data_IF_281810950246
#
_entry.id   IF_281810950246
#
_cell.length_a   1.000
_cell.length_b   1.000
_cell.length_c   1.000
_cell.angle_alpha   90.00
_cell.angle_beta   90.00
_cell.angle_gamma   90.00
#
_symmetry.space_group_name_H-M   'P 1'
#
loop_
_entity.id
_entity.type
_entity.pdbx_description
1 polymer ?
#
# COMPACT_ATOMS: atom_id res chain seq x y z
N UNK A 1 -0.53 2.36 -4.37
CA UNK A 1 -0.96 3.30 -4.77
C UNK A 1 0.14 3.92 -4.78
N UNK A 2 0.86 4.78 -5.75
CA UNK A 2 2.05 5.36 -5.47
C UNK A 2 2.77 6.19 -4.51
N UNK A 3 1.10 6.78 -3.98
CA UNK A 3 1.05 7.64 -2.77
C UNK A 3 1.42 7.10 -1.49
N UNK A 4 1.01 6.23 -1.29
CA UNK A 4 1.23 5.25 0.11
C UNK A 4 2.65 5.21 0.35
N UNK A 5 3.10 4.67 -1.07
CA UNK A 5 4.35 4.20 -0.74
C UNK A 5 5.63 5.62 -0.48
N UNK A 6 5.14 6.69 -1.04
CA UNK A 6 6.19 7.70 -1.17
C UNK A 6 5.70 8.58 0.41
N UNK A 7 4.83 8.88 1.02
CA UNK A 7 4.07 8.97 2.14
C UNK A 7 5.13 7.91 2.76
N UNK A 8 5.00 6.81 2.92
CA UNK A 8 5.66 5.22 3.63
C UNK A 8 7.45 6.01 3.59
N UNK A 9 8.16 6.12 2.40
CA UNK A 9 8.82 7.00 2.16
C UNK A 9 9.41 8.14 3.01
N UNK A 10 8.44 9.13 2.64
CA UNK A 10 8.83 10.39 3.54
C UNK A 10 9.20 9.81 5.31
N UNK A 11 7.86 9.04 5.40
CA UNK A 11 7.90 8.87 6.96
C UNK A 11 9.34 8.41 7.76
N UNK A 12 9.75 6.89 6.85
CA UNK A 12 10.41 6.18 7.29
C UNK A 12 11.79 6.68 7.54
N UNK A 13 12.24 7.73 5.92
CA UNK A 13 12.99 8.46 5.70
C UNK A 13 13.90 9.43 6.49
N UNK A 14 12.59 10.25 6.94
CA UNK A 14 12.75 11.23 7.65
C UNK A 14 13.13 10.56 9.39
N UNK A 15 12.26 9.59 9.89
CA UNK A 15 12.63 8.89 11.45
C UNK A 15 13.97 8.24 11.65
N UNK A 16 14.25 7.71 10.01
CA UNK A 16 15.41 6.85 10.63
C UNK A 16 16.92 7.70 9.70
N UNK A 17 16.32 8.90 9.36
CA UNK A 17 17.42 9.81 8.88
C UNK A 17 18.36 9.34 7.85
N UNK A 18 17.43 8.56 6.79
CA UNK A 18 18.10 8.02 5.56
C UNK A 18 18.23 8.79 4.27
N UNK A 19 19.93 8.52 4.18
CA UNK A 19 19.97 9.43 3.09
C UNK A 19 19.42 9.76 1.74
N UNK A 20 19.29 10.71 0.95
CA UNK A 20 18.28 11.21 -0.15
C UNK A 20 16.99 10.93 0.21
N UNK A 21 16.49 10.56 1.49
CA UNK A 21 14.99 10.34 1.59
C UNK A 21 14.39 11.44 3.35
N UNK A 22 15.60 11.51 3.66
CA UNK A 22 15.40 12.55 5.04
C UNK A 22 14.54 13.87 4.40
N UNK A 23 13.71 13.83 4.88
CA UNK A 23 13.09 15.50 5.02
C UNK A 23 13.32 16.11 6.26
N UNK A 24 14.35 16.07 7.21
CA UNK A 24 14.69 17.13 7.85
C UNK A 24 16.35 17.33 7.58
N UNK A 25 16.79 18.46 6.93
CA UNK A 25 17.54 18.82 6.62
C UNK A 25 17.98 20.30 6.73
N UNK A 26 19.19 20.96 6.67
CA UNK A 26 19.73 22.14 7.22
C UNK A 26 18.30 23.19 6.09
N UNK A 27 18.24 23.27 5.02
CA UNK A 27 17.23 24.22 4.05
C UNK A 27 15.60 24.38 5.42
N UNK A 28 15.35 22.58 5.36
CA UNK A 28 13.52 22.88 6.30
C UNK A 28 13.60 23.50 7.11
N UNK A 29 14.95 23.02 8.06
CA UNK A 29 15.07 24.31 9.56
C UNK A 29 15.27 25.27 9.50
N UNK A 30 16.01 26.20 8.31
CA UNK A 30 16.00 27.64 7.56
C UNK A 30 14.46 27.91 7.56
N UNK A 31 13.64 27.17 6.98
CA UNK A 31 12.38 27.49 6.46
C UNK A 31 11.42 27.68 7.47
N UNK A 32 11.89 27.17 8.73
CA UNK A 32 11.50 27.17 10.12
C UNK A 32 10.94 28.08 10.76
N UNK A 33 12.60 28.95 10.85
CA UNK A 33 13.48 29.83 11.22
C UNK A 33 11.98 31.14 11.00
N UNK A 34 12.70 31.14 9.21
CA UNK A 34 11.93 31.94 8.36
C UNK A 34 10.43 32.37 8.69
N UNK A 35 9.76 31.29 9.13
CA UNK A 35 8.36 31.05 9.47
C UNK A 35 7.67 31.48 10.67
N UNK A 36 8.91 31.44 11.36
CA UNK A 36 8.68 32.36 13.07
C UNK A 36 8.26 30.80 13.56
N UNK A 37 8.26 29.84 13.52
CA UNK A 37 7.98 28.71 13.75
C UNK A 37 8.78 27.31 14.39
N UNK A 38 8.71 27.20 16.11
CA UNK A 38 9.90 26.03 16.14
C UNK A 38 11.69 26.64 15.98
N UNK A 39 11.64 27.58 16.72
CA UNK A 39 12.56 28.91 16.54
C UNK A 39 13.94 28.14 17.35
N UNK A 40 13.53 27.36 18.55
CA UNK A 40 14.58 26.61 18.82
C UNK A 40 14.97 25.56 18.71
N UNK A 41 14.40 25.10 17.38
CA UNK A 41 15.31 23.88 15.97
C UNK A 41 15.99 24.43 15.08
N UNK A 42 16.70 25.62 15.43
CA UNK A 42 17.63 26.16 14.54
C UNK A 42 19.03 25.77 14.36
N UNK A 43 19.70 25.32 13.25
CA UNK A 43 20.48 24.65 12.68
C UNK A 43 22.07 25.81 13.27
N UNK A 44 22.72 25.29 14.63
CA UNK A 44 23.92 25.49 14.81
C UNK A 44 25.04 24.95 14.37
N UNK A 45 25.53 26.59 13.71
CA UNK A 45 26.84 26.04 12.89
C UNK A 45 27.77 26.18 14.13
N UNK A 46 28.84 24.79 14.30
CA UNK A 46 29.78 24.44 14.85
C UNK A 46 30.95 25.09 13.99
N UNK A 47 32.22 25.13 14.37
CA UNK A 47 33.74 25.24 13.36
C UNK A 47 34.00 24.12 12.41
N UNK A 48 33.47 23.14 13.17
CA UNK A 48 34.22 21.44 11.74
C UNK A 48 32.39 20.84 11.41
N UNK A 49 30.94 21.45 12.03
CA UNK A 49 29.99 20.26 11.69
C UNK A 49 28.67 21.22 11.93
N UNK A 50 27.49 21.23 11.49
CA UNK A 50 26.42 22.06 11.60
C UNK A 50 25.55 21.05 12.33
N UNK A 51 25.46 21.29 13.59
CA UNK A 51 24.34 20.62 13.81
C UNK A 51 23.05 20.96 14.63
N UNK A 52 22.18 20.17 13.73
CA UNK A 52 20.14 20.33 14.06
C UNK A 52 20.11 19.43 15.36
N UNK A 53 19.47 20.30 16.32
CA UNK A 53 18.71 20.05 17.52
C UNK A 53 17.67 19.26 17.26
N UNK A 54 17.46 18.20 17.90
CA UNK A 54 16.48 17.10 17.77
C UNK A 54 14.61 17.67 17.61
N UNK A 55 13.85 17.18 16.93
CA UNK A 55 12.73 17.91 16.77
C UNK A 55 11.96 16.29 17.51
N UNK A 56 10.35 16.47 17.55
CA UNK A 56 9.48 15.70 18.22
C UNK A 56 9.23 14.92 17.35
N UNK A 57 9.71 14.82 16.15
CA UNK A 57 10.04 13.24 15.10
C UNK A 57 11.64 12.59 15.00
N UNK A 58 12.95 13.09 15.39
CA UNK A 58 13.93 12.63 15.72
C UNK A 58 14.06 11.53 16.58
N UNK A 59 14.38 10.10 16.16
CA UNK A 59 14.97 9.03 17.08
C UNK A 59 16.29 9.63 17.46
N UNK A 60 16.58 8.94 18.60
CA UNK A 60 17.97 8.90 19.40
C UNK A 60 18.67 7.56 18.14
N UNK A 61 19.68 6.88 18.50
CA UNK A 61 20.55 6.36 17.16
C UNK A 61 19.78 4.85 18.69
N UNK A 62 19.50 5.27 19.95
CA UNK A 62 18.90 3.76 20.36
C UNK A 62 17.61 3.64 19.75
N UNK A 63 16.74 4.34 19.42
CA UNK A 63 15.47 4.16 19.44
C UNK A 63 15.14 3.87 17.97
N UNK A 64 16.37 4.35 16.79
CA UNK A 64 16.05 3.67 15.24
C UNK A 64 16.72 2.33 15.71
N UNK A 65 17.65 1.77 16.28
CA UNK A 65 17.92 0.47 16.19
C UNK A 65 16.65 -0.47 17.01
N UNK A 66 15.73 -0.27 18.16
CA UNK A 66 15.09 -0.85 18.72
C UNK A 66 13.92 -0.50 17.28
N UNK A 67 13.19 0.15 16.76
CA UNK A 67 12.46 0.60 15.53
C UNK A 67 12.89 -0.55 14.45
N UNK A 68 14.26 -0.68 13.99
CA UNK A 68 14.70 -2.07 13.42
C UNK A 68 14.69 -2.97 13.74
N UNK A 69 15.02 -2.90 14.97
CA UNK A 69 15.07 -4.45 16.01
C UNK A 69 13.33 -4.74 15.67
N UNK A 70 12.55 -4.02 15.99
CA UNK A 70 11.16 -4.49 15.73
C UNK A 70 10.81 -5.15 14.32
N UNK A 71 11.12 -4.23 13.18
CA UNK A 71 10.87 -4.98 12.36
C UNK A 71 11.72 -6.33 11.57
N UNK A 72 12.88 -6.22 12.48
CA UNK A 72 13.81 -7.58 12.33
C UNK A 72 12.98 -8.73 12.79
N UNK A 73 12.45 -8.50 13.80
CA UNK A 73 12.09 -9.58 14.84
C UNK A 73 10.16 -9.97 14.28
N UNK A 74 9.89 -9.19 13.85
CA UNK A 74 8.16 -9.02 12.88
C UNK A 74 8.48 -10.66 12.22
N UNK A 75 7.22 -11.56 12.96
CA UNK A 75 6.40 -12.13 11.98
C UNK A 75 5.01 -12.01 11.38
N UNK A 76 4.96 -12.66 10.07
CA UNK A 76 3.90 -12.46 9.64
C UNK A 76 3.30 -13.68 9.12
N UNK A 77 1.89 -13.62 8.93
CA UNK A 77 1.26 -15.08 7.66
C UNK A 77 2.45 -15.23 7.04
N UNK A 78 2.39 -16.55 6.44
CA UNK A 78 2.87 -16.95 5.14
C UNK A 78 2.07 -16.34 4.08
N UNK A 79 2.65 -15.22 3.11
CA UNK A 79 2.23 -15.18 1.85
C UNK A 79 1.88 -13.71 2.31
N UNK A 80 1.72 -13.15 3.39
CA UNK A 80 1.06 -11.87 3.83
C UNK A 80 2.51 -10.65 3.33
N UNK A 81 3.13 -10.67 3.38
CA UNK A 81 4.26 -9.87 3.06
C UNK A 81 5.51 -10.79 2.88
N UNK A 82 6.66 -9.53 1.87
CA UNK A 82 7.91 -9.85 1.82
C UNK A 82 8.39 -10.31 2.85
N UNK A 83 9.97 -11.00 2.72
CA UNK A 83 10.41 -10.77 4.62
C UNK A 83 11.32 -9.97 4.61
N UNK A 84 10.61 -8.95 5.53
CA UNK A 84 10.73 -7.97 6.05
C UNK A 84 12.32 -7.73 6.34
N UNK A 85 12.60 -8.82 7.37
CA UNK A 85 14.06 -9.41 7.74
C UNK A 85 14.90 -9.24 7.06
N UNK A 86 14.93 -9.58 5.55
CA UNK A 86 15.66 -9.05 4.86
C UNK A 86 16.10 -7.85 3.82
N UNK A 87 15.05 -6.76 4.44
CA UNK A 87 14.75 -5.24 4.31
C UNK A 87 15.59 -4.48 5.34
N UNK A 88 15.80 -4.91 6.30
CA UNK A 88 16.37 -4.20 7.74
C UNK A 88 17.93 -4.25 7.43
N UNK A 89 18.69 -2.97 7.63
CA UNK A 89 20.05 -3.30 8.13
C UNK A 89 19.86 -2.53 9.35
N UNK A 90 20.49 -3.83 9.86
CA UNK A 90 20.69 -3.85 11.95
C UNK A 90 21.87 -3.11 12.37
N UNK A 91 23.31 -2.93 11.46
CA UNK A 91 24.02 -2.00 11.26
C UNK A 91 24.10 -0.32 11.21
N UNK A 92 23.02 -0.24 9.64
CA UNK A 92 22.99 1.40 9.19
C UNK A 92 22.07 1.89 10.19
N UNK A 93 21.13 0.95 11.01
CA UNK A 93 19.55 1.32 11.46
C UNK A 93 18.78 1.81 10.55
N UNK A 94 18.57 1.22 9.56
CA UNK A 94 17.57 1.95 8.37
C UNK A 94 16.96 0.48 7.57
N UNK A 95 15.70 0.90 6.71
CA UNK A 95 15.29 0.20 5.74
C UNK A 95 15.57 0.18 4.25
N UNK A 96 15.73 -1.18 3.89
CA UNK A 96 16.37 -1.24 2.49
C UNK A 96 15.76 -1.71 1.35
N UNK A 97 15.73 -0.98 0.38
CA UNK A 97 15.30 -1.56 -0.79
C UNK A 97 13.98 -2.14 -0.55
N UNK A 98 12.58 -0.98 -0.30
CA UNK A 98 11.39 -1.44 0.19
C UNK A 98 10.78 -1.02 -1.52
N UNK A 99 9.90 -1.93 -1.53
CA UNK A 99 9.08 -1.90 -2.84
C UNK A 99 7.70 -1.34 -2.28
N UNK A 100 6.92 -1.29 -3.19
CA UNK A 100 5.53 -0.54 -3.32
C UNK A 100 4.50 -1.66 -2.12
N UNK A 101 4.40 -2.46 -2.43
CA UNK A 101 3.90 -3.75 -1.44
C UNK A 101 4.57 -3.53 0.15
N UNK A 102 5.60 -3.80 -0.03
CA UNK A 102 6.33 -3.47 1.70
C UNK A 102 5.97 -2.14 2.25
N UNK A 103 6.08 -1.29 1.59
CA UNK A 103 5.18 -0.08 2.06
C UNK A 103 3.99 0.01 2.69
N UNK A 104 3.06 -0.49 1.63
CA UNK A 104 1.95 -0.55 1.84
C UNK A 104 1.45 -2.06 3.40
N UNK A 105 2.46 -2.91 3.26
CA UNK A 105 2.39 -3.65 4.59
C UNK A 105 2.88 -2.76 6.36
N UNK A 106 3.77 -1.54 5.75
CA UNK A 106 4.53 -1.00 6.67
C UNK A 106 3.26 0.14 7.18
N UNK A 107 2.90 0.77 6.47
CA UNK A 107 2.07 1.86 6.83
C UNK A 107 0.46 1.53 7.24
N UNK A 108 -0.06 0.04 6.39
CA UNK A 108 -1.42 -0.71 7.05
C UNK A 108 -1.42 -0.89 8.65
N UNK A 109 -0.28 -1.57 8.97
CA UNK A 109 0.10 -2.60 10.33
C UNK A 109 1.12 -2.82 11.01
N UNK A 110 2.21 -2.73 10.28
CA UNK A 110 3.49 -2.81 11.05
C UNK A 110 3.89 -1.40 11.10
N UNK A 111 4.08 -0.51 10.74
CA UNK A 111 4.93 1.29 11.40
C UNK A 111 4.33 1.16 12.42
N UNK A 112 2.92 1.31 13.09
CA UNK A 112 2.17 1.55 14.50
C UNK A 112 2.76 1.01 15.42
N UNK A 113 3.22 -0.48 15.12
CA UNK A 113 3.95 -1.35 16.47
C UNK A 113 4.94 -0.89 16.34
N UNK A 114 5.59 -0.52 15.41
CA UNK A 114 7.29 -0.84 15.26
C UNK A 114 7.73 0.89 16.16
N UNK A 115 6.50 1.82 16.13
CA UNK A 115 6.94 2.96 16.89
C UNK A 115 6.26 3.35 18.06
N UNK A 116 5.99 2.28 18.48
CA UNK A 116 4.51 2.33 19.41
C UNK A 116 5.44 2.48 21.30
N UNK A 117 7.06 2.42 21.15
CA UNK A 117 7.35 2.26 22.22
C UNK A 117 8.63 3.55 22.56
N UNK A 118 9.05 4.01 20.96
CA UNK A 118 9.90 5.35 20.76
C UNK A 118 9.86 6.44 20.15
N UNK A 119 8.52 6.76 19.58
CA UNK A 119 8.04 8.00 19.31
C UNK A 119 7.44 9.15 20.94
N UNK A 120 7.59 9.90 20.44
CA UNK A 120 7.04 11.10 21.31
C UNK A 120 5.48 11.10 21.35
N UNK A 121 4.48 10.84 22.19
CA UNK A 121 3.04 10.37 22.21
C UNK A 121 2.67 11.31 20.70
N UNK A 122 2.96 12.65 20.72
CA UNK A 122 1.97 13.48 19.76
C UNK A 122 2.88 13.26 18.37
N UNK A 123 3.46 12.84 17.76
CA UNK A 123 3.88 12.88 16.65
C UNK A 123 3.70 11.19 16.50
N UNK A 124 3.66 10.45 17.40
CA UNK A 124 3.35 8.66 17.28
C UNK A 124 1.82 8.79 16.85
N UNK A 125 0.98 9.85 17.89
CA UNK A 125 -0.12 9.53 17.31
C UNK A 125 -0.43 10.02 15.92
N UNK A 126 -0.03 11.07 15.50
CA UNK A 126 -0.23 11.80 14.33
C UNK A 126 -0.03 10.27 13.29
N UNK A 127 1.28 10.15 13.16
CA UNK A 127 1.69 8.78 12.32
C UNK A 127 0.45 7.62 12.44
N UNK A 128 0.43 7.39 13.21
CA UNK A 128 -0.57 6.22 13.65
C UNK A 128 -1.90 6.31 13.26
N UNK A 129 -2.57 7.37 13.26
CA UNK A 129 -3.68 7.88 12.59
C UNK A 129 -3.61 7.95 11.00
N UNK A 130 -2.30 8.38 10.08
CA UNK A 130 -2.62 8.60 9.19
C UNK A 130 -2.32 6.85 8.95
N UNK A 131 -1.65 5.63 9.61
CA UNK A 131 -1.33 4.67 9.17
C UNK A 131 -3.09 4.03 8.96
N UNK A 132 -4.21 4.46 10.24
CA UNK A 132 -5.04 3.54 10.58
C UNK A 132 -6.54 4.26 9.26
N UNK A 133 -5.78 5.63 8.70
CA UNK A 133 -6.49 5.99 7.41
C UNK A 133 -6.05 5.09 6.14
N UNK A 134 -4.78 5.28 5.95
CA UNK A 134 -4.18 3.97 4.79
C UNK A 134 -5.02 2.44 4.92
N UNK A 135 -4.80 1.94 5.93
CA UNK A 135 -5.52 0.98 6.40
C UNK A 135 -7.24 0.58 6.20
N UNK A 136 -7.63 1.70 6.33
CA UNK A 136 -9.47 1.62 6.27
C UNK A 136 -9.67 1.69 4.70
N UNK A 137 -8.88 2.81 3.98
CA UNK A 137 -9.60 2.83 2.58
C UNK A 137 -8.75 1.89 1.79
N UNK A 138 -7.66 1.09 2.23
CA UNK A 138 -7.13 0.40 1.26
C UNK A 138 -8.07 -1.63 1.61
N UNK A 139 -9.03 -1.52 2.78
CA UNK A 139 -9.85 -2.40 3.03
C UNK A 139 -10.33 -3.08 1.78
N UNK A 140 -10.57 -4.32 1.73
CA UNK A 140 -11.27 -4.85 0.50
C UNK A 140 -13.13 -4.45 0.40
N UNK A 141 -13.40 -4.28 1.64
CA UNK A 141 -14.90 -3.74 1.07
C UNK A 141 -14.67 -2.75 2.15
N UNK A 142 -15.49 -1.31 1.56
CA UNK A 142 -15.50 0.05 2.00
C UNK A 142 -16.57 0.44 2.54
N UNK A 143 -17.17 0.87 4.15
CA UNK A 143 -18.28 1.24 3.96
C UNK A 143 -18.71 2.77 3.46
N UNK A 144 -19.61 2.93 2.71
CA UNK A 144 -19.81 4.20 2.36
C UNK A 144 -20.11 5.10 3.47
N UNK A 145 -20.58 4.84 4.27
CA UNK A 145 -21.43 5.84 5.54
C UNK A 145 -19.88 6.34 6.17
N UNK A 146 -18.84 5.60 5.84
CA UNK A 146 -18.19 6.14 6.71
C UNK A 146 -17.08 7.27 6.03
N UNK A 147 -17.23 7.03 4.84
CA UNK A 147 -16.31 7.61 4.04
C UNK A 147 -15.87 9.44 4.09
N UNK A 148 -17.21 10.21 4.42
CA UNK A 148 -17.21 11.59 4.91
C UNK A 148 -16.08 11.65 6.31
N UNK A 149 -16.70 11.01 6.87
CA UNK A 149 -16.19 10.88 8.10
C UNK A 149 -14.25 10.74 8.13
N UNK A 150 -13.94 9.70 7.38
CA UNK A 150 -12.45 9.30 6.88
C UNK A 150 -12.18 10.50 5.86
N UNK A 151 -12.52 11.28 5.15
CA UNK A 151 -12.26 12.58 4.45
C UNK A 151 -11.96 13.75 5.63
N UNK A 152 -12.43 14.49 6.95
CA UNK A 152 -13.07 14.85 7.90
C UNK A 152 -11.25 14.52 8.48
N UNK A 153 -11.16 13.05 8.87
CA UNK A 153 -10.61 12.69 9.81
C UNK A 153 -8.77 13.06 9.13
N UNK A 154 -8.98 12.60 7.90
CA UNK A 154 -7.52 12.53 7.02
C UNK A 154 -7.44 14.11 7.09
N UNK A 155 -7.65 15.28 7.33
CA UNK A 155 -7.37 16.13 6.70
C UNK A 155 -6.72 16.67 8.15
N UNK A 156 -7.15 16.88 9.58
CA UNK A 156 -7.13 16.79 10.64
C UNK A 156 -5.67 15.49 11.00
N UNK A 157 -5.81 15.09 10.55
CA UNK A 157 -4.42 13.97 10.48
C UNK A 157 -3.26 14.54 10.15
N UNK A 158 -3.30 15.15 8.46
CA UNK A 158 -2.59 15.83 8.09
C UNK A 158 -2.07 17.08 8.82
N UNK A 159 -3.16 18.04 9.25
CA UNK A 159 -2.65 19.43 10.43
C UNK A 159 -1.70 18.63 11.80
N UNK A 160 -2.57 17.80 11.92
CA UNK A 160 -1.36 17.42 13.15
C UNK A 160 -0.03 16.72 12.69
N UNK A 161 -0.06 16.04 11.32
CA UNK A 161 1.47 16.39 10.44
C UNK A 161 2.42 17.48 10.23
N UNK A 162 1.57 18.08 9.86
CA UNK A 162 2.30 19.81 9.87
C UNK A 162 2.42 20.27 11.14
N UNK A 163 1.78 20.18 12.37
CA UNK A 163 2.18 21.10 13.68
C UNK A 163 3.77 20.41 14.21
N UNK A 164 3.72 18.78 14.06
CA UNK A 164 4.95 18.34 14.25
C UNK A 164 6.20 17.93 13.38
N UNK A 165 6.06 17.83 11.75
CA UNK A 165 6.53 17.67 10.97
C UNK A 165 7.89 19.01 10.48
N UNK A 166 8.68 18.88 10.11
CA UNK A 166 9.39 19.92 9.16
C UNK A 166 8.58 20.08 7.83
N UNK A 167 8.87 21.89 6.97
CA UNK A 167 7.72 21.25 6.13
C UNK A 167 8.04 21.07 4.68
N UNK A 168 9.12 20.81 4.65
CA UNK A 168 9.81 19.62 3.44
C UNK A 168 9.53 18.40 3.67
N UNK A 169 8.65 17.73 5.08
CA UNK A 169 7.66 16.52 5.06
C UNK A 169 6.34 16.96 3.63
N UNK A 170 5.94 17.90 3.68
CA UNK A 170 4.86 18.36 2.79
C UNK A 170 4.83 18.36 2.03
N UNK A 171 5.41 17.90 1.07
CA UNK A 171 5.59 17.42 -0.64
C UNK A 171 4.02 17.18 -1.41
N UNK A 172 4.21 17.31 -2.49
CA UNK A 172 2.95 16.94 -3.75
C UNK A 172 2.73 15.68 -2.79
N UNK A 173 3.26 15.05 -3.01
CA UNK A 173 2.41 13.30 -2.61
C UNK A 173 1.73 12.97 -1.28
N UNK A 174 2.57 14.04 -0.16
CA UNK A 174 1.74 14.38 1.16
C UNK A 174 0.28 14.91 0.99
N UNK A 175 0.09 16.09 0.19
CA UNK A 175 -0.65 16.65 -0.32
C UNK A 175 -1.47 16.02 -0.73
N UNK A 176 -1.83 15.03 -2.04
CA UNK A 176 -2.37 14.02 -2.33
C UNK A 176 -3.38 13.56 -1.63
N UNK A 177 -2.67 12.62 -0.15
CA UNK A 177 -3.35 11.79 0.46
C UNK A 177 -5.36 12.63 0.97
N UNK A 178 -5.33 13.24 1.21
CA UNK A 178 -6.53 14.30 0.91
C UNK A 178 -7.59 14.10 0.08
N UNK A 179 -7.18 14.16 -1.37
CA UNK A 179 -7.99 13.67 -2.29
C UNK A 179 -8.29 11.89 -2.35
N UNK A 180 -7.93 10.76 -1.51
CA UNK A 180 -8.13 9.35 -1.93
C UNK A 180 -9.58 9.42 -1.34
N UNK A 181 -10.14 10.01 0.00
CA UNK A 181 -11.12 9.62 -0.16
C UNK A 181 -12.06 9.74 -1.13
N UNK A 182 -11.96 11.09 -1.66
CA UNK A 182 -12.90 11.54 -2.86
C UNK A 182 -12.50 10.14 -4.05
N UNK A 183 -11.25 10.20 -4.49
CA UNK A 183 -10.23 9.37 -5.26
C UNK A 183 -11.84 7.68 -5.40
N UNK A 184 -11.72 7.28 -3.90
CA UNK A 184 -12.29 6.05 -3.70
C UNK A 184 -13.73 6.01 -3.49
N UNK A 185 -14.42 7.40 -3.35
CA UNK A 185 -15.85 7.43 -3.56
C UNK A 185 -16.31 7.83 -5.48
N UNK A 186 -15.09 7.89 -6.07
CA UNK A 186 -15.20 7.75 -7.78
C UNK A 186 -15.12 6.34 -8.43
N UNK A 187 -14.03 5.98 -8.18
CA UNK A 187 -13.26 5.13 -8.28
C UNK A 187 -13.92 3.42 -7.56
N UNK A 188 -14.85 3.79 -6.84
CA UNK A 188 -14.37 2.62 -5.88
C UNK A 188 -12.96 1.92 -5.18
N UNK A 189 -13.21 0.73 -4.11
CA UNK A 189 -12.14 0.16 -3.85
C UNK A 189 -10.89 0.62 -4.09
N UNK A 190 -9.82 0.84 -3.49
CA UNK A 190 -8.28 1.15 -4.08
C UNK A 190 -8.08 0.01 -4.78
N UNK A 191 -8.24 -1.17 -4.14
CA UNK A 191 -6.92 -2.50 -4.78
C UNK A 191 -8.10 -2.93 -5.88
N UNK A 192 -8.29 -2.68 -6.48
CA UNK A 192 -8.83 -2.93 -8.17
C UNK A 192 -7.63 -1.42 -8.93
N UNK A 193 -7.15 -0.78 -8.66
CA UNK A 193 -6.42 0.62 -9.14
C UNK A 193 -4.93 0.31 -8.73
N UNK A 194 -4.10 -0.69 -7.87
CA UNK A 194 -3.08 -1.04 -7.68
C UNK A 194 -2.43 -1.14 -8.82
N UNK A 195 -1.08 -0.70 -8.92
CA UNK A 195 -0.33 -0.56 -10.00
C UNK A 195 0.55 -1.83 -9.62
N UNK A 196 0.78 -2.26 -8.42
CA UNK A 196 1.84 -3.35 -8.46
C UNK A 196 1.80 -4.77 -9.03
N UNK A 197 0.61 -5.18 -9.34
CA UNK A 197 0.02 -6.59 -10.12
C UNK A 197 0.97 -6.53 -11.73
N UNK A 198 0.63 -5.05 -12.18
CA UNK A 198 1.26 -4.63 -13.27
C UNK A 198 2.39 -4.19 -13.21
N UNK A 199 3.28 -4.00 -11.98
CA UNK A 199 4.49 -3.80 -12.28
C UNK A 199 5.28 -5.20 -11.80
N UNK A 200 4.53 -6.30 -11.40
CA UNK A 200 5.44 -7.36 -11.37
C UNK A 200 5.26 -8.22 -12.26
N UNK A 201 4.10 -8.39 -12.83
CA UNK A 201 3.85 -8.87 -14.36
C UNK A 201 5.06 -8.30 -15.51
N UNK A 202 4.98 -7.01 -15.45
CA UNK A 202 5.94 -6.16 -16.16
C UNK A 202 7.60 -6.67 -15.77
N UNK A 203 7.90 -7.09 -14.94
CA UNK A 203 9.04 -7.65 -14.27
C UNK A 203 9.82 -8.90 -15.00
N UNK A 204 8.06 -10.03 -14.76
CA UNK A 204 8.32 -11.46 -16.08
C UNK A 204 8.75 -10.58 -17.19
N UNK A 205 7.63 -10.33 -17.73
CA UNK A 205 8.10 -9.87 -19.37
C UNK A 205 9.56 -9.25 -19.70
N UNK A 206 10.04 -8.63 -18.67
CA UNK A 206 11.22 -7.82 -18.64
C UNK A 206 12.59 -9.13 -18.99
N UNK A 207 12.00 -10.28 -18.23
CA UNK A 207 12.55 -11.32 -17.60
C UNK A 207 12.81 -12.42 -19.55
N UNK A 208 11.77 -11.83 -19.86
CA UNK A 208 11.69 -12.86 -21.43
C UNK A 208 12.64 -12.11 -22.78
N UNK A 209 12.85 -10.81 -22.86
CA UNK A 209 13.85 -10.20 -23.46
C UNK A 209 15.08 -10.67 -23.42
N UNK A 210 15.11 -11.37 -24.58
CA UNK A 210 16.81 -11.86 -24.88
C UNK A 210 17.41 -11.25 -25.70
N UNK A 211 16.91 -10.76 -26.30
CA UNK A 211 16.99 -9.65 -27.38
C UNK A 211 17.07 -8.75 -27.28
N UNK A 212 17.69 -7.29 -27.11
CA UNK A 212 17.03 -6.01 -27.12
C UNK A 212 16.73 -5.22 -28.15
N UNK A 213 17.24 -5.68 -29.90
CA UNK A 213 16.73 -5.10 -30.76
C UNK A 213 15.58 -5.74 -31.17
N UNK A 214 14.69 -6.97 -30.86
CA UNK A 214 13.44 -7.43 -31.04
C UNK A 214 12.68 -7.80 -29.61
N UNK A 215 12.79 -7.06 -28.64
CA UNK A 215 12.20 -7.12 -27.59
C UNK A 215 10.93 -7.91 -27.74
N UNK A 216 9.81 -7.55 -28.19
CA UNK A 216 8.35 -8.05 -28.65
C UNK A 216 8.41 -9.37 -29.06
N UNK A 217 9.33 -9.88 -30.07
CA UNK A 217 9.48 -11.00 -30.36
C UNK A 217 10.01 -12.17 -29.47
N UNK A 218 10.91 -11.32 -28.48
CA UNK A 218 10.99 -12.36 -27.58
C UNK A 218 9.96 -12.65 -26.96
N UNK A 219 9.27 -11.62 -26.38
CA UNK A 219 8.12 -11.63 -25.41
C UNK A 219 7.13 -12.58 -25.80
N UNK A 220 6.99 -12.30 -27.17
CA UNK A 220 5.60 -13.37 -27.78
C UNK A 220 6.58 -14.74 -27.91
N UNK A 221 7.21 -14.97 -27.94
CA UNK A 221 8.21 -16.16 -28.05
C UNK A 221 8.18 -17.00 -26.52
N UNK A 222 8.79 -16.21 -25.84
CA UNK A 222 8.54 -16.84 -24.58
C UNK A 222 7.08 -17.23 -23.82
N UNK A 223 6.43 -16.13 -24.18
CA UNK A 223 4.81 -16.26 -23.32
C UNK A 223 3.92 -17.09 -24.60
N UNK A 224 3.82 -17.81 -25.60
CA UNK A 224 3.44 -19.00 -26.27
C UNK A 224 4.66 -19.87 -25.60
N UNK A 225 5.49 -19.87 -25.09
CA UNK A 225 6.26 -21.48 -24.83
C UNK A 225 5.69 -21.79 -23.80
N UNK A 226 5.61 -20.56 -22.70
CA UNK A 226 5.14 -20.83 -21.39
C UNK A 226 3.53 -21.37 -21.11
N UNK A 227 2.64 -20.50 -21.86
CA UNK A 227 1.21 -21.66 -22.28
C UNK A 227 1.59 -22.78 -22.71
N UNK A 228 2.03 -23.10 -23.57
CA UNK A 228 2.11 -24.40 -24.50
C UNK A 228 2.42 -25.28 -23.03
N UNK A 229 3.46 -25.39 -22.42
CA UNK A 229 3.60 -25.88 -21.29
C UNK A 229 2.65 -25.88 -20.22
N UNK A 230 2.12 -25.01 -20.04
CA UNK A 230 0.80 -24.58 -18.90
C UNK A 230 -0.24 -25.97 -19.63
N UNK A 231 -0.38 -25.46 -20.63
CA UNK A 231 -1.51 -26.36 -21.36
C UNK A 231 -0.83 -27.70 -20.86
N UNK A 232 -0.02 -27.96 -21.46
CA UNK A 232 0.34 -29.76 -21.81
C UNK A 232 -0.16 -30.15 -20.39
N UNK A 233 0.64 -29.22 -19.06
CA UNK A 233 0.64 -29.46 -17.51
C UNK A 233 -0.83 -30.26 -17.11
N UNK A 234 -2.19 -29.39 -17.63
CA UNK A 234 -3.51 -29.68 -17.06
C UNK A 234 -3.72 -31.05 -17.69
N UNK A 235 -3.19 -31.96 -18.79
CA UNK A 235 -3.18 -33.19 -19.09
C UNK A 235 -2.04 -34.02 -18.86
N UNK A 236 -1.21 -33.77 -17.54
CA UNK A 236 -0.16 -34.85 -17.28
C UNK A 236 -0.53 -35.02 -16.03
N UNK A 237 -1.14 -36.26 -15.53
CA UNK A 237 -1.28 -36.69 -14.07
C UNK A 237 -0.48 -36.58 -13.21
N UNK A 238 0.89 -36.34 -13.60
CA UNK A 238 2.01 -36.45 -12.41
C UNK A 238 3.09 -35.73 -12.66
N UNK A 239 2.52 -34.37 -13.15
CA UNK A 239 3.75 -33.74 -13.19
C UNK A 239 3.20 -32.14 -12.49
N UNK A 240 4.48 -31.72 -11.62
CA UNK A 240 4.15 -30.79 -10.33
C UNK A 240 4.49 -29.28 -11.07
N UNK A 241 3.38 -28.39 -11.81
CA UNK A 241 3.87 -27.39 -12.32
C UNK A 241 4.90 -26.23 -11.42
N UNK A 242 6.04 -25.89 -12.45
CA UNK A 242 6.93 -25.22 -11.74
C UNK A 242 6.76 -24.03 -11.90
N UNK A 243 6.27 -22.91 -10.29
CA UNK A 243 6.15 -21.73 -10.09
C UNK A 243 5.39 -21.52 -9.64
N UNK A 244 3.94 -22.29 -9.65
CA UNK A 244 3.10 -22.26 -8.65
C UNK A 244 3.25 -23.24 -7.60
N UNK A 245 3.45 -22.46 -6.21
CA UNK A 245 4.11 -23.29 -4.96
C UNK A 245 2.24 -24.28 -4.87
N UNK A 246 2.44 -25.72 -4.41
CA UNK A 246 1.74 -26.73 -4.13
C UNK A 246 0.63 -26.32 -3.56
N UNK A 247 -0.24 -26.47 -3.12
CA UNK A 247 -1.79 -25.46 -1.70
C UNK A 247 -1.30 -26.44 -1.22
N UNK A 248 -0.60 -28.23 -0.94
CA UNK A 248 -0.24 -28.77 0.32
C UNK A 248 0.53 -28.15 1.19
N UNK A 249 0.11 -27.46 1.82
CA UNK A 249 0.44 -26.50 3.21
C UNK A 249 -0.10 -25.31 3.74
N UNK A 250 -0.88 -25.14 2.95
CA UNK A 250 -1.73 -23.75 3.90
C UNK A 250 -2.55 -24.37 4.89
N UNK A 251 -2.00 -24.38 6.08
CA UNK A 251 -3.28 -24.87 7.24
C UNK A 251 -4.20 -24.21 7.62
N UNK A 252 -5.42 -24.95 7.18
CA UNK A 252 -6.78 -24.54 7.76
C UNK A 252 -7.00 -22.88 7.46
N UNK A 253 -7.26 -22.21 6.63
CA UNK A 253 -8.42 -21.10 6.44
C UNK A 253 -9.58 -22.32 5.69
N UNK A 254 -10.45 -22.74 5.95
CA UNK A 254 -11.82 -23.28 5.38
C UNK A 254 -11.41 -22.30 3.83
N UNK A 255 -11.86 -23.37 3.05
CA UNK A 255 -12.27 -22.59 1.44
C UNK A 255 -13.41 -22.16 1.41
N UNK A 256 -13.67 -20.64 0.82
CA UNK A 256 -15.04 -20.29 0.54
C UNK A 256 -14.69 -21.93 -0.20
N UNK A 257 -16.33 -22.64 -0.04
CA UNK A 257 -16.23 -23.52 -1.02
C UNK A 257 -16.72 -23.09 -2.13
N UNK A 258 -16.33 -24.30 -3.28
CA UNK A 258 -16.32 -24.15 -4.47
C UNK A 258 -17.56 -24.03 -5.20
N UNK A 259 -17.86 -22.91 -6.11
CA UNK A 259 -19.21 -22.69 -6.84
C UNK A 259 -19.68 -24.08 -6.91
N UNK A 260 -20.43 -24.23 -5.79
CA UNK A 260 -21.68 -25.19 -5.76
C UNK A 260 -22.57 -24.83 -6.72
N UNK A 261 -22.30 -25.55 -8.08
CA UNK A 261 -23.83 -25.30 -9.10
C UNK A 261 -24.60 -26.22 -9.33
N UNK A 262 -25.19 -25.77 -8.38
CA UNK A 262 -27.02 -26.38 -7.96
C UNK A 262 -27.52 -26.15 -9.70
N UNK A 263 -28.15 -27.10 -10.29
CA UNK A 263 -29.21 -27.01 -11.15
C UNK A 263 -30.40 -26.40 -10.06
N UNK A 264 -31.07 -25.41 -10.52
CA UNK A 264 -32.34 -24.52 -9.93
C UNK A 264 -33.35 -25.57 -10.76
N UNK A 265 -34.52 -25.18 -10.39
CA UNK A 265 -35.59 -25.70 -10.72
C UNK A 265 -36.19 -24.34 -11.95
N UNK A 266 -36.75 -24.55 -13.01
CA UNK A 266 -36.93 -23.48 -13.99
C UNK A 266 -38.08 -22.11 -13.53
N UNK A 267 -38.79 -22.74 -12.29
CA UNK A 267 -39.49 -21.64 -12.03
C UNK A 267 -38.29 -20.97 -10.82
N UNK A 268 -38.11 -21.15 -10.23
CA UNK A 268 -37.01 -20.65 -9.58
C UNK A 268 -35.60 -19.95 -10.47
N UNK A 269 -35.47 -19.92 -11.52
CA UNK A 269 -34.36 -19.73 -12.27
C UNK A 269 -35.45 -18.35 -13.29
N UNK A 270 -36.54 -19.05 -13.42
CA UNK A 270 -37.55 -17.54 -13.71
C UNK A 270 -37.37 -16.26 -12.40
N UNK A 271 -37.64 -17.07 -11.28
CA UNK A 271 -37.75 -16.09 -10.41
C UNK A 271 -36.34 -14.58 -10.13
N UNK A 272 -35.29 -15.77 -10.36
CA UNK A 272 -34.11 -15.11 -10.06
C UNK A 272 -33.56 -14.14 -11.52
N UNK A 273 -34.21 -14.12 -12.48
CA UNK A 273 -34.13 -13.71 -13.75
C UNK A 273 -35.00 -12.25 -13.63
N UNK A 274 -36.05 -12.33 -13.12
CA UNK A 274 -36.95 -11.45 -13.08
C UNK A 274 -36.16 -10.58 -12.09
N UNK A 275 -35.93 -10.92 -11.06
CA UNK A 275 -35.33 -10.52 -10.21
C UNK A 275 -34.03 -9.23 -10.14
N UNK A 276 -33.05 -10.24 -11.04
CA UNK A 276 -32.24 -9.26 -11.93
C UNK A 276 -32.90 -8.24 -12.71
N UNK A 277 -33.94 -8.22 -13.51
CA UNK A 277 -34.48 -7.62 -14.68
C UNK A 277 -34.97 -6.32 -14.01
N UNK A 278 -35.47 -6.44 -12.62
CA UNK A 278 -36.33 -5.30 -12.00
C UNK A 278 -35.00 -4.64 -11.04
N UNK A 279 -34.34 -5.05 -10.29
CA UNK A 279 -33.12 -4.49 -9.34
C UNK A 279 -31.93 -4.14 -10.48
N UNK A 280 -31.90 -3.86 -11.88
CA UNK A 280 -31.27 -3.30 -12.57
C UNK A 280 -31.58 -2.18 -13.86
N UNK A 281 -30.99 -1.01 -12.95
CA UNK A 281 -31.24 0.65 -13.64
C UNK A 281 -31.32 0.29 -15.44
N UNK A 282 -29.98 -0.46 -16.10
CA UNK A 282 -29.92 -0.79 -17.23
C UNK A 282 -31.57 -0.67 -18.12
N UNK A 283 -31.88 -1.94 -17.38
CA UNK A 283 -33.21 -2.84 -17.81
C UNK A 283 -34.36 -1.67 -17.50
N UNK A 284 -34.63 -0.84 -17.09
CA UNK A 284 -35.87 -0.39 -16.64
C UNK A 284 -36.55 0.34 -17.89
N UNK A 285 -35.61 0.83 -19.05
CA UNK A 285 -35.82 1.50 -20.17
C UNK A 285 -37.13 0.47 -20.73
N UNK A 286 -36.27 -0.35 -21.14
CA UNK A 286 -37.13 -2.06 -21.49
C UNK A 286 -38.08 -2.50 -20.96
N UNK A 287 -38.58 -2.48 -19.78
CA UNK A 287 -39.73 -2.72 -18.83
C UNK A 287 -40.57 -1.92 -19.32
N UNK A 288 -40.29 -0.70 -19.30
CA UNK A 288 -41.36 0.98 -19.18
C UNK A 288 -41.77 0.26 -21.07
N UNK A 289 -40.90 0.23 -21.75
CA UNK A 289 -41.80 -0.11 -22.86
C UNK A 289 -42.38 -1.19 -23.37
N UNK A 290 -42.19 -2.07 -22.27
CA UNK A 290 -42.79 -3.96 -22.23
C UNK A 290 -44.08 -3.47 -21.97
N UNK A 291 -44.57 -2.94 -20.74
CA UNK A 291 -45.44 -2.50 -20.18
C UNK A 291 -46.38 -1.74 -21.39
N UNK A 292 -45.86 -0.82 -21.93
CA UNK A 292 -46.65 0.13 -23.03
C UNK A 292 -47.46 -0.91 -23.92
N UNK A 293 -47.05 -2.21 -24.11
CA UNK A 293 -47.29 -2.94 -25.21
C UNK A 293 -48.13 -4.57 -24.80
N UNK A 294 -48.58 -4.37 -22.91
CA UNK A 294 -49.41 -5.15 -22.50
C UNK A 294 -50.97 -4.00 -21.99
#
# INVERSE_FOLDING_TARGET
MHIEKNVCDSIIGTLLEIPGKNKDGIAARLDLLNMGVKTDLQPEYGERLTRLPPGPWNLSRAEKREVCNSFYGMKVPEGYSSNIKKLVSLQDSRLLGLKSHDCHTLMQQLLPVAIRSVLENPARYAITRLCFFFNAICAKTIDVSKLDKLEEDVVVTLCLLEKYFPPSFFDIMVHLVVHLVREVCLCGPVYFRWMYPFERYMKVLKGYVQNRTRPEGCIAERYIAEEAVEFCTQHLSDVSTVGVPSSQKMGVSKPLSGCTVSVVDQDLLNQAHLYVLEDTEEVLPYIEQHMIHI
#
